data_IF_237558185017
#
_entry.id   IF_237558185017
#
_cell.length_a   1.000
_cell.length_b   1.000
_cell.length_c   1.000
_cell.angle_alpha   90.00
_cell.angle_beta   90.00
_cell.angle_gamma   90.00
#
_symmetry.space_group_name_H-M   'P 1'
#
loop_
_entity.id
_entity.type
_entity.pdbx_description
1 polymer ?
#
# COMPACT_ATOMS: atom_id res chain seq x y z
N UNK A 1 -10.48 26.30 8.33
CA UNK A 1 -10.79 24.54 7.47
C UNK A 1 -9.51 23.56 8.02
N UNK A 2 -8.46 23.63 8.45
CA UNK A 2 -7.71 22.67 9.17
C UNK A 2 -7.88 21.52 10.07
N UNK A 3 -8.52 22.39 10.81
CA UNK A 3 -9.45 21.31 12.01
C UNK A 3 -10.27 20.32 11.53
N UNK A 4 -10.49 20.17 10.81
CA UNK A 4 -11.94 19.07 9.95
C UNK A 4 -11.27 18.34 9.66
N UNK A 5 -9.82 18.69 8.77
CA UNK A 5 -9.29 17.64 7.66
C UNK A 5 -7.97 17.19 8.97
N UNK A 6 -7.51 17.63 9.82
CA UNK A 6 -6.84 16.85 10.93
C UNK A 6 -7.58 15.80 11.75
N UNK A 7 -8.61 16.40 12.08
CA UNK A 7 -9.80 15.10 13.13
C UNK A 7 -10.09 13.92 11.68
N UNK A 8 -10.26 14.26 10.62
CA UNK A 8 -10.60 13.21 9.55
C UNK A 8 -9.46 12.21 9.62
N UNK A 9 -8.09 12.93 9.20
CA UNK A 9 -6.97 12.10 9.08
C UNK A 9 -6.71 11.70 10.29
N UNK A 10 -6.88 11.67 11.52
CA UNK A 10 -6.54 10.90 12.95
C UNK A 10 -7.39 9.99 12.90
N UNK A 11 -8.21 10.16 12.70
CA UNK A 11 -9.64 9.01 12.62
C UNK A 11 -9.55 7.98 12.01
N UNK A 12 -8.90 8.41 10.49
CA UNK A 12 -8.75 7.24 9.58
C UNK A 12 -7.50 6.60 9.87
N UNK A 13 -6.51 7.36 10.09
CA UNK A 13 -5.20 6.94 11.04
C UNK A 13 -5.21 5.95 11.79
N UNK A 14 -6.03 5.73 12.86
CA UNK A 14 -6.49 5.26 14.14
C UNK A 14 -7.54 3.96 13.49
N UNK A 15 -8.40 3.98 12.67
CA UNK A 15 -9.19 3.06 11.75
C UNK A 15 -8.28 2.09 11.07
N UNK A 16 -7.00 2.62 10.09
CA UNK A 16 -6.29 1.56 9.53
C UNK A 16 -5.04 1.04 10.88
N UNK A 17 -4.86 1.51 11.64
CA UNK A 17 -3.85 1.19 12.38
C UNK A 17 -4.58 0.18 12.90
N UNK A 18 -5.51 0.21 13.67
CA UNK A 18 -6.51 -0.69 14.43
C UNK A 18 -6.37 -2.31 13.32
N UNK A 19 -6.99 -1.77 12.63
CA UNK A 19 -7.05 -3.22 11.54
C UNK A 19 -6.18 -3.54 10.69
N UNK A 20 -4.58 -2.95 11.04
CA UNK A 20 -3.38 -3.70 10.22
C UNK A 20 -3.00 -4.25 11.70
N UNK A 21 -3.27 -4.02 12.84
CA UNK A 21 -2.69 -4.62 13.71
C UNK A 21 -3.05 -5.79 13.68
N UNK A 22 -4.34 -5.99 13.73
CA UNK A 22 -5.53 -6.90 13.52
C UNK A 22 -5.29 -8.25 12.65
N UNK A 23 -5.08 -7.82 12.10
CA UNK A 23 -4.41 -8.46 10.10
C UNK A 23 -2.66 -8.75 10.34
N UNK A 24 -2.14 -8.02 11.20
CA UNK A 24 -1.06 -8.44 11.27
C UNK A 24 -1.02 -9.79 13.00
N UNK A 25 -1.91 -9.83 13.50
CA UNK A 25 -1.72 -10.75 14.71
C UNK A 25 -2.32 -12.09 13.95
N UNK A 26 -2.92 -11.67 12.57
CA UNK A 26 -3.69 -13.05 11.90
C UNK A 26 -2.72 -14.05 11.21
N UNK A 27 -1.79 -12.77 10.47
CA UNK A 27 -0.61 -13.08 9.86
C UNK A 27 0.38 -13.76 10.75
N UNK A 28 0.47 -13.33 11.89
CA UNK A 28 1.42 -13.80 12.70
C UNK A 28 0.83 -15.49 13.14
N UNK A 29 -0.58 -15.31 13.67
CA UNK A 29 -1.14 -16.92 13.66
C UNK A 29 -0.85 -17.55 12.61
N UNK A 30 -0.92 -16.99 11.47
CA UNK A 30 -0.62 -18.23 10.37
C UNK A 30 0.61 -18.55 10.00
N UNK A 31 1.38 -17.96 10.60
CA UNK A 31 3.27 -18.47 10.67
C UNK A 31 3.60 -19.26 11.64
N UNK A 32 2.88 -19.17 12.65
CA UNK A 32 2.82 -20.15 13.74
C UNK A 32 1.86 -21.67 13.27
N UNK A 33 1.03 -21.68 12.32
CA UNK A 33 0.01 -23.09 11.92
C UNK A 33 0.99 -23.75 11.20
N UNK A 34 1.66 -25.24 12.13
CA UNK A 34 2.20 -26.09 11.20
C UNK A 34 1.31 -26.54 10.10
N UNK A 35 1.06 -26.08 8.53
CA UNK A 35 0.52 -27.11 7.32
C UNK A 35 0.74 -28.47 7.03
N UNK A 36 0.68 -29.44 8.15
CA UNK A 36 1.18 -31.03 7.64
C UNK A 36 -0.37 -31.62 7.97
N UNK A 37 -1.21 -31.02 7.85
CA UNK A 37 -2.76 -31.35 8.10
C UNK A 37 -3.89 -30.98 7.25
N UNK A 38 -4.73 -31.39 6.83
CA UNK A 38 -6.09 -30.47 5.89
C UNK A 38 -6.98 -29.86 6.92
N UNK A 39 -6.65 -30.20 8.16
CA UNK A 39 -7.39 -28.91 9.21
C UNK A 39 -6.33 -27.58 9.59
N UNK A 40 -5.31 -28.17 9.38
CA UNK A 40 -4.25 -26.50 9.79
C UNK A 40 -4.19 -26.07 8.51
N UNK A 41 -4.53 -26.49 7.48
CA UNK A 41 -4.64 -26.12 5.92
C UNK A 41 -5.89 -25.04 6.02
N UNK A 42 -6.99 -25.62 6.72
CA UNK A 42 -8.12 -24.87 6.59
C UNK A 42 -8.21 -23.46 7.71
N UNK A 43 -7.30 -23.60 8.64
CA UNK A 43 -6.95 -22.83 9.85
C UNK A 43 -6.30 -21.57 9.17
N UNK A 44 -5.31 -21.97 8.06
CA UNK A 44 -4.27 -21.56 7.52
C UNK A 44 -4.92 -20.45 6.76
N UNK A 45 -6.28 -21.33 5.83
CA UNK A 45 -6.60 -20.06 4.92
C UNK A 45 -7.99 -19.21 5.56
N UNK A 46 -8.02 -19.74 6.87
CA UNK A 46 -9.06 -19.11 7.27
C UNK A 46 -8.68 -17.16 8.03
N UNK A 47 -7.46 -17.78 8.22
CA UNK A 47 -5.90 -16.61 8.89
C UNK A 47 -5.98 -15.55 7.56
N UNK A 48 -6.02 -16.01 6.73
CA UNK A 48 -5.73 -15.35 5.59
C UNK A 48 -6.85 -14.74 4.82
N UNK A 49 -8.40 -15.35 4.91
CA UNK A 49 -9.50 -14.12 4.56
C UNK A 49 -9.83 -13.38 6.00
N UNK A 50 -9.58 -13.83 7.26
CA UNK A 50 -9.89 -13.24 7.95
C UNK A 50 -9.02 -11.82 7.94
N UNK A 51 -7.57 -11.98 7.32
CA UNK A 51 -6.47 -11.00 7.65
C UNK A 51 -7.24 -9.53 6.78
N UNK A 52 -6.99 -10.38 5.11
CA UNK A 52 -7.95 -9.09 4.34
C UNK A 52 -9.00 -8.75 4.61
N UNK A 53 -9.93 -9.53 4.98
CA UNK A 53 -11.41 -8.94 5.21
C UNK A 53 -11.00 -7.38 6.35
N UNK A 54 -10.24 -8.07 7.33
CA UNK A 54 -9.72 -6.95 8.28
C UNK A 54 -9.32 -5.71 7.62
N UNK A 55 -8.30 -5.97 6.74
CA UNK A 55 -7.57 -4.86 6.20
C UNK A 55 -8.59 -4.26 5.20
N UNK A 56 -9.41 -4.22 4.55
CA UNK A 56 -10.34 -4.32 3.96
C UNK A 56 -11.84 -3.62 4.10
N UNK A 57 -12.45 -4.42 5.95
CA UNK A 57 -13.25 -3.05 6.72
C UNK A 57 -12.38 -2.02 7.05
N UNK A 58 -11.06 -1.96 7.52
CA UNK A 58 -10.53 -0.85 8.43
C UNK A 58 -10.30 0.10 7.24
N UNK A 59 -9.73 -0.40 5.84
CA UNK A 59 -10.03 0.92 4.90
C UNK A 59 -11.44 1.42 4.27
N UNK A 60 -12.41 0.33 4.17
CA UNK A 60 -13.73 0.88 4.35
C UNK A 60 -14.32 1.65 5.49
N UNK A 61 -13.97 1.32 6.80
CA UNK A 61 -14.26 2.31 7.64
C UNK A 61 -13.70 3.84 7.85
N UNK A 62 -12.25 3.98 7.38
CA UNK A 62 -11.29 5.04 7.40
C UNK A 62 -12.13 5.77 6.15
N UNK A 63 -12.60 5.09 4.77
CA UNK A 63 -13.55 6.35 3.60
C UNK A 63 -14.43 6.50 4.01
N UNK A 64 -15.52 5.81 4.58
CA UNK A 64 -16.84 6.14 5.29
C UNK A 64 -16.36 6.92 6.36
N UNK A 65 -15.85 7.24 7.34
CA UNK A 65 -15.30 7.61 8.70
C UNK A 65 -15.49 9.40 8.09
N UNK A 66 -15.26 9.69 7.07
CA UNK A 66 -15.34 11.39 6.35
C UNK A 66 -16.88 11.44 6.27
N UNK A 67 -17.73 10.93 5.78
CA UNK A 67 -18.98 11.21 6.26
C UNK A 67 -19.66 11.89 7.63
N UNK A 68 -19.69 12.81 8.03
CA UNK A 68 -20.24 13.34 9.80
C UNK A 68 -21.88 12.43 9.28
N UNK A 69 -21.71 11.92 10.97
CA UNK A 69 -22.72 11.57 11.49
C UNK A 69 -23.61 10.25 11.16
N UNK A 70 -22.43 9.04 11.06
CA UNK A 70 -22.59 7.44 10.37
C UNK A 70 -22.73 7.62 12.05
N UNK A 71 -23.32 6.16 12.93
CA UNK A 71 -22.71 5.61 13.62
C UNK A 71 -21.46 4.17 13.68
N UNK A 72 -20.82 4.14 14.31
CA UNK A 72 -20.04 2.90 14.30
C UNK A 72 -20.54 1.71 13.32
N UNK A 73 -21.72 1.22 14.20
CA UNK A 73 -22.45 -0.17 12.91
C UNK A 73 -22.91 0.01 11.81
N UNK A 74 -23.07 1.67 11.41
CA UNK A 74 -23.86 1.87 10.39
C UNK A 74 -22.57 1.61 9.36
N UNK A 75 -21.08 2.47 10.26
CA UNK A 75 -19.96 2.59 9.14
C UNK A 75 -19.22 1.23 8.62
N UNK A 76 -19.56 0.00 9.92
CA UNK A 76 -18.84 -1.18 9.66
C UNK A 76 -19.93 -1.75 8.73
N UNK A 77 -20.90 -2.22 8.70
CA UNK A 77 -22.07 -2.53 7.75
C UNK A 77 -21.54 -1.69 6.21
N UNK A 78 -21.46 -0.86 6.06
CA UNK A 78 -20.98 -0.32 4.65
C UNK A 78 -19.74 -0.62 4.45
N UNK A 79 -18.86 -0.67 5.05
CA UNK A 79 -17.61 -0.87 4.93
C UNK A 79 -17.33 -2.58 4.46
N UNK A 80 -18.40 -3.66 4.57
CA UNK A 80 -18.66 -4.36 4.11
C UNK A 80 -18.90 -4.65 2.47
N UNK A 81 -18.92 -3.40 1.78
CA UNK A 81 -19.25 -2.97 0.44
C UNK A 81 -18.07 -2.98 -0.27
N UNK A 82 -16.79 -2.38 0.93
CA UNK A 82 -15.67 -2.29 0.43
C UNK A 82 -15.06 -3.26 -0.01
N UNK A 83 -15.47 -4.30 0.43
CA UNK A 83 -14.46 -6.12 0.48
C UNK A 83 -14.31 -6.69 -1.26
N UNK A 84 -15.19 -6.31 -1.54
CA UNK A 84 -14.55 -7.05 -3.37
C UNK A 84 -14.25 -6.10 -4.18
N UNK A 85 -14.37 -4.55 -3.76
CA UNK A 85 -13.46 -3.57 -4.48
C UNK A 85 -12.04 -3.77 -4.10
N UNK A 86 -11.70 -4.09 -2.77
CA UNK A 86 -10.06 -4.24 -2.15
C UNK A 86 -9.43 -5.67 -2.57
N UNK A 87 -10.65 -6.87 -2.76
CA UNK A 87 -9.93 -8.06 -3.21
C UNK A 87 -9.15 -7.65 -4.75
N UNK A 88 -9.99 -7.31 -5.45
CA UNK A 88 -10.01 -6.55 -7.19
C UNK A 88 -8.12 -6.00 -6.87
N UNK A 89 -8.97 -4.77 -6.10
CA UNK A 89 -7.49 -4.03 -5.97
C UNK A 89 -5.52 -4.80 -5.60
N UNK A 90 -6.67 -5.73 -4.43
CA UNK A 90 -5.09 -6.69 -4.10
C UNK A 90 -4.51 -6.97 -5.71
N UNK A 91 -5.42 -8.02 -6.48
CA UNK A 91 -5.36 -8.53 -7.54
C UNK A 91 -4.74 -7.93 -8.50
N UNK A 92 -5.17 -6.46 -8.73
CA UNK A 92 -4.34 -5.80 -9.51
C UNK A 92 -3.17 -5.49 -9.22
N UNK A 93 -2.95 -4.80 -8.08
CA UNK A 93 -1.49 -4.65 -7.33
C UNK A 93 -0.55 -6.26 -7.50
N UNK A 94 -1.20 -6.75 -7.07
CA UNK A 94 -0.09 -8.23 -7.70
C UNK A 94 0.03 -8.27 -9.33
N UNK A 95 -0.96 -8.55 -9.69
CA UNK A 95 -0.83 -8.37 -11.13
C UNK A 95 0.57 -7.52 -11.68
N UNK A 96 0.49 -6.08 -10.91
CA UNK A 96 1.47 -5.31 -11.46
C UNK A 96 2.67 -5.36 -11.09
N UNK A 97 2.61 -6.16 -9.40
CA UNK A 97 3.93 -6.44 -9.15
C UNK A 97 4.93 -7.70 -9.98
N UNK A 98 3.81 -8.77 -10.11
CA UNK A 98 4.05 -9.63 -10.73
C UNK A 98 5.21 -9.33 -12.17
N UNK A 99 4.24 -8.72 -13.01
CA UNK A 99 4.98 -8.00 -14.83
C UNK A 99 5.87 -7.21 -14.31
N UNK A 100 5.87 -6.24 -13.23
CA UNK A 100 7.02 -5.60 -13.62
C UNK A 100 8.40 -5.96 -12.66
N UNK A 101 8.17 -7.36 -12.10
CA UNK A 101 9.08 -8.29 -11.61
C UNK A 101 9.53 -8.89 -12.71
N UNK A 102 8.65 -9.12 -13.73
CA UNK A 102 8.93 -10.21 -14.79
C UNK A 102 9.60 -9.48 -15.74
N UNK A 103 9.53 -7.97 -16.15
CA UNK A 103 10.40 -7.40 -16.91
C UNK A 103 11.20 -7.17 -15.89
N UNK A 104 11.86 -6.67 -14.60
CA UNK A 104 13.02 -6.93 -14.51
C UNK A 104 13.95 -7.94 -14.51
N UNK A 105 13.44 -9.10 -14.62
CA UNK A 105 14.47 -10.30 -14.53
C UNK A 105 14.75 -10.85 -16.02
N UNK A 106 13.55 -10.35 -16.75
CA UNK A 106 14.17 -10.54 -18.32
C UNK A 106 15.01 -9.56 -18.99
N UNK A 107 14.95 -8.64 -18.45
CA UNK A 107 15.66 -7.13 -18.56
C UNK A 107 17.10 -7.24 -17.95
N UNK A 108 17.42 -8.24 -16.83
CA UNK A 108 18.37 -8.25 -16.17
C UNK A 108 19.72 -9.86 -16.85
N UNK A 109 18.41 -10.49 -17.75
CA UNK A 109 18.86 -11.43 -17.97
C UNK A 109 19.64 -11.05 -19.53
N UNK A 110 18.90 -10.24 -19.81
CA UNK A 110 19.32 -9.62 -21.36
C UNK A 110 20.31 -8.43 -21.29
N UNK A 111 21.10 -7.88 -20.26
CA UNK A 111 21.37 -6.68 -19.68
C UNK A 111 23.00 -6.23 -21.01
N UNK A 112 23.31 -7.95 -21.31
CA UNK A 112 25.10 -7.65 -22.13
C UNK A 112 24.33 -7.70 -23.27
N UNK A 113 23.39 -7.95 -23.74
CA UNK A 113 22.99 -7.93 -25.25
C UNK A 113 22.12 -6.36 -25.66
N UNK A 114 21.44 -5.98 -24.63
CA UNK A 114 21.23 -4.33 -24.71
C UNK A 114 22.27 -3.60 -24.86
N UNK A 115 23.23 -4.01 -23.57
CA UNK A 115 24.83 -3.09 -23.96
C UNK A 115 25.47 -3.09 -25.23
N UNK A 116 25.79 -4.25 -25.79
CA UNK A 116 26.07 -4.84 -27.32
C UNK A 116 25.46 -4.10 -28.34
N UNK A 117 24.29 -4.49 -27.99
CA UNK A 117 23.33 -3.31 -29.28
C UNK A 117 23.66 -1.91 -28.94
N UNK A 118 23.14 -1.40 -27.85
CA UNK A 118 23.89 0.10 -27.90
C UNK A 118 25.10 0.74 -28.26
N UNK A 119 26.29 -0.32 -27.77
CA UNK A 119 27.66 -0.11 -28.59
C UNK A 119 27.85 -0.21 -30.21
N UNK A 120 26.99 -1.38 -30.70
CA UNK A 120 27.04 -1.58 -32.34
C UNK A 120 26.50 -0.49 -32.73
N UNK A 121 24.98 -0.01 -32.58
CA UNK A 121 24.35 0.95 -32.94
C UNK A 121 24.74 2.44 -32.75
N UNK A 122 25.23 2.38 -31.86
CA UNK A 122 25.70 3.91 -31.19
C UNK A 122 27.15 4.56 -31.08
N UNK A 123 27.58 3.13 -31.02
CA UNK A 123 28.76 3.98 -30.04
C UNK A 123 29.06 3.97 -28.70
N UNK A 124 27.85 3.75 -27.93
CA UNK A 124 27.96 3.84 -26.59
C UNK A 124 28.58 3.40 -25.45
N UNK A 125 29.44 3.29 -24.85
CA UNK A 125 30.14 2.24 -24.51
C UNK A 125 29.73 2.27 -22.95
N UNK A 126 28.49 3.63 -22.29
CA UNK A 126 28.38 3.57 -20.85
C UNK A 126 26.69 3.72 -20.94
N UNK A 127 25.68 2.92 -20.61
CA UNK A 127 24.63 2.91 -20.73
C UNK A 127 23.80 2.35 -19.25
N UNK A 128 24.73 2.25 -18.38
CA UNK A 128 24.08 2.17 -17.08
C UNK A 128 23.05 3.23 -16.31
N UNK A 129 22.57 4.35 -17.08
CA UNK A 129 21.83 5.45 -16.83
C UNK A 129 20.47 4.64 -17.65
N UNK A 130 20.20 4.13 -18.56
CA UNK A 130 19.84 3.35 -19.32
C UNK A 130 18.72 2.34 -18.20
N UNK A 131 19.78 1.10 -17.55
CA UNK A 131 19.77 0.01 -16.74
C UNK A 131 18.62 0.95 -15.05
N UNK A 132 19.19 2.28 -14.90
CA UNK A 132 18.96 2.88 -13.98
C UNK A 132 17.16 3.55 -14.20
N UNK A 133 17.54 3.73 -15.44
CA UNK A 133 15.80 4.86 -16.22
C UNK A 133 14.85 3.28 -16.03
N UNK A 134 15.58 1.82 -16.72
CA UNK A 134 14.09 1.19 -16.12
C UNK A 134 13.81 0.75 -14.91
N UNK A 135 14.74 0.20 -14.27
CA UNK A 135 14.45 -0.11 -12.52
C UNK A 135 13.74 0.80 -11.73
N UNK A 136 13.96 2.55 -12.43
CA UNK A 136 13.04 3.32 -11.84
C UNK A 136 11.84 3.67 -12.21
N UNK A 137 11.82 2.84 -13.69
CA UNK A 137 10.63 3.29 -14.20
C UNK A 137 9.50 2.40 -13.70
N UNK A 138 10.01 0.68 -13.21
CA UNK A 138 9.30 -0.74 -12.79
C UNK A 138 8.81 -0.23 -11.46
N UNK A 139 9.98 0.53 -10.81
CA UNK A 139 9.10 0.94 -9.48
C UNK A 139 8.33 1.76 -9.23
N UNK A 140 8.43 3.18 -10.07
CA UNK A 140 7.39 4.04 -10.14
C UNK A 140 6.19 3.28 -10.44
N UNK A 141 6.18 2.49 -11.73
CA UNK A 141 4.51 1.75 -12.03
C UNK A 141 3.94 0.80 -10.47
N UNK A 142 4.99 0.33 -10.00
CA UNK A 142 4.80 -0.81 -9.05
C UNK A 142 4.25 -0.06 -8.00
N UNK A 143 5.10 1.08 -6.99
CA UNK A 143 4.77 1.36 -5.88
C UNK A 143 3.87 2.99 -6.08
N UNK A 144 4.04 4.00 -7.27
CA UNK A 144 3.24 5.12 -7.25
C UNK A 144 1.91 4.53 -8.12
N UNK A 145 1.90 4.12 -9.30
CA UNK A 145 0.49 3.30 -10.32
C UNK A 145 -0.02 2.54 -9.31
N UNK A 146 0.89 1.50 -9.03
CA UNK A 146 0.09 0.69 -8.31
C UNK A 146 -0.87 0.79 -6.88
N UNK A 147 -0.44 1.80 -6.23
CA UNK A 147 -0.94 2.18 -4.64
C UNK A 147 -1.85 3.46 -5.36
N UNK A 148 -1.58 4.21 -6.41
CA UNK A 148 -2.74 5.61 -7.06
C UNK A 148 -4.11 4.61 -6.79
N UNK A 149 -3.93 3.92 -7.79
CA UNK A 149 -4.72 2.20 -8.69
C UNK A 149 -5.53 2.20 -7.60
N UNK A 150 -5.13 1.19 -6.36
CA UNK A 150 -5.60 0.81 -5.20
C UNK A 150 -6.20 1.92 -4.23
N UNK A 151 -5.61 3.14 -3.89
CA UNK A 151 -6.49 3.66 -3.82
C UNK A 151 -8.04 4.62 -3.96
N UNK A 152 -7.92 4.73 -5.86
CA UNK A 152 -8.77 5.38 -6.42
C UNK A 152 -10.39 4.02 -6.37
N UNK A 153 -9.71 2.80 -6.50
CA UNK A 153 -10.51 1.80 -6.85
C UNK A 153 -11.36 1.37 -5.39
N UNK A 154 -10.78 1.75 -4.27
CA UNK A 154 -11.37 1.58 -3.15
C UNK A 154 -12.38 2.73 -2.60
N UNK A 155 -12.40 3.77 -3.03
CA UNK A 155 -13.01 4.90 -2.99
C UNK A 155 -13.86 5.18 -4.27
N UNK A 156 -13.89 4.55 -5.03
CA UNK A 156 -15.34 4.42 -6.02
C UNK A 156 -15.76 3.01 -5.56
N UNK A 157 -14.96 1.98 -4.96
CA UNK A 157 -15.94 0.98 -4.77
C UNK A 157 -16.16 1.46 -3.07
N UNK A 158 -15.95 2.27 -1.95
CA UNK A 158 -17.06 2.74 -1.16
C UNK A 158 -18.00 4.36 -1.26
N UNK A 159 -17.65 4.44 -2.52
CA UNK A 159 -19.24 5.80 -2.86
C UNK A 159 -19.90 4.84 -3.70
N UNK A 160 -20.00 3.74 -4.90
CA UNK A 160 -20.96 3.33 -5.63
C UNK A 160 -21.04 1.66 -5.07
N UNK A 161 -20.49 1.18 -4.47
CA UNK A 161 -20.25 -0.41 -4.50
C UNK A 161 -19.55 -1.17 -5.89
N UNK A 162 -20.11 -2.14 -6.23
CA UNK A 162 -19.42 -2.84 -7.50
C UNK A 162 -19.62 -2.07 -8.46
N UNK A 163 -20.70 -1.26 -8.83
CA UNK A 163 -21.18 -0.66 -9.62
C UNK A 163 -19.66 -0.02 -10.00
N UNK A 164 -19.27 0.97 -9.28
CA UNK A 164 -17.96 2.10 -9.59
C UNK A 164 -16.98 1.05 -10.44
N UNK A 165 -17.16 -0.55 -10.26
CA UNK A 165 -15.77 -1.43 -11.18
C UNK A 165 -16.25 -1.04 -12.41
N UNK A 166 -17.03 -0.54 -12.76
CA UNK A 166 -17.67 -1.05 -13.96
C UNK A 166 -17.52 0.36 -14.83
N UNK A 167 -17.27 2.01 -14.19
CA UNK A 167 -16.65 2.96 -14.81
C UNK A 167 -15.61 3.14 -14.41
N UNK A 168 -14.86 3.07 -15.94
CA UNK A 168 -13.26 4.15 -16.01
C UNK A 168 -12.88 5.51 -15.46
N UNK A 169 -13.97 5.98 -14.57
CA UNK A 169 -13.57 6.98 -14.28
C UNK A 169 -12.65 7.07 -13.11
N UNK A 170 -12.61 6.10 -12.22
CA UNK A 170 -11.51 5.89 -11.06
C UNK A 170 -10.01 5.85 -11.87
N UNK A 171 -10.14 5.20 -12.85
CA UNK A 171 -8.65 4.76 -13.73
C UNK A 171 -8.29 6.00 -13.89
N UNK A 172 -8.98 7.18 -14.63
CA UNK A 172 -8.86 8.31 -15.34
C UNK A 172 -8.25 9.24 -14.22
N UNK A 173 -8.62 9.54 -12.75
CA UNK A 173 -8.34 10.03 -11.78
C UNK A 173 -7.61 9.08 -11.25
N UNK A 174 -7.53 8.23 -11.05
CA UNK A 174 -5.91 7.63 -10.07
C UNK A 174 -4.69 7.53 -10.83
N UNK A 175 -4.79 7.75 -12.41
CA UNK A 175 -3.34 7.90 -13.35
C UNK A 175 -3.56 9.15 -13.67
N UNK A 176 -4.01 10.66 -13.16
CA UNK A 176 -4.06 11.96 -13.18
C UNK A 176 -2.65 12.06 -12.71
N UNK A 177 -1.76 13.16 -12.98
CA UNK A 177 -0.26 13.86 -12.27
C UNK A 177 -0.09 14.15 -11.06
N UNK A 178 -1.18 15.47 -11.18
CA UNK A 178 -1.51 15.50 -9.44
C UNK A 178 -1.56 14.43 -8.32
N UNK A 179 -2.30 13.28 -9.02
CA UNK A 179 -2.69 12.44 -8.05
C UNK A 179 -0.98 11.61 -7.51
N UNK A 180 -0.70 11.33 -8.82
CA UNK A 180 0.31 10.15 -8.67
C UNK A 180 1.96 11.09 -8.10
N UNK A 181 2.12 12.57 -8.43
CA UNK A 181 2.71 13.07 -7.39
C UNK A 181 2.79 13.44 -6.31
N UNK A 182 1.33 13.34 -5.55
CA UNK A 182 0.89 13.20 -4.17
C UNK A 182 1.05 11.89 -3.69
N UNK A 183 1.31 10.70 -4.37
CA UNK A 183 1.79 9.34 -4.19
C UNK A 183 2.92 9.42 -3.85
N UNK A 184 3.66 10.09 -4.95
CA UNK A 184 5.38 9.99 -4.68
C UNK A 184 5.82 10.81 -3.45
N UNK A 185 4.94 12.08 -3.37
CA UNK A 185 5.50 13.04 -2.18
C UNK A 185 5.02 11.94 -0.82
N UNK A 186 3.83 11.68 -0.96
CA UNK A 186 3.53 10.84 0.58
C UNK A 186 4.56 9.73 1.12
N UNK A 187 5.13 8.71 -0.32
CA UNK A 187 6.47 7.85 -0.52
C UNK A 187 7.37 8.27 0.12
N UNK A 188 8.19 9.33 -0.45
CA UNK A 188 9.19 9.90 -0.15
C UNK A 188 9.38 10.11 1.29
N UNK A 189 8.22 10.87 1.45
CA UNK A 189 8.22 11.77 2.72
C UNK A 189 7.59 11.12 4.09
N UNK A 190 6.81 10.01 4.14
CA UNK A 190 6.37 9.64 5.40
C UNK A 190 6.86 7.89 4.93
N UNK A 191 7.45 7.60 4.25
CA UNK A 191 7.88 5.96 4.10
C UNK A 191 9.55 5.92 3.77
N UNK A 192 10.05 6.05 2.59
CA UNK A 192 11.29 6.34 2.00
C UNK A 192 11.77 6.84 3.52
N UNK A 193 12.09 8.17 3.59
CA UNK A 193 12.46 8.97 4.02
C UNK A 193 12.73 8.08 5.41
N UNK A 194 11.71 8.11 6.32
CA UNK A 194 11.55 7.11 7.76
C UNK A 194 12.14 6.01 7.59
N UNK A 195 12.08 5.26 6.61
CA UNK A 195 12.66 3.77 6.59
C UNK A 195 14.35 4.22 6.61
N UNK A 196 15.05 4.98 5.89
CA UNK A 196 16.29 5.39 6.25
C UNK A 196 16.41 5.84 7.72
N UNK A 197 15.78 6.39 8.41
CA UNK A 197 15.95 6.47 9.90
C UNK A 197 15.69 5.68 10.67
N UNK A 198 14.69 4.15 10.47
CA UNK A 198 14.95 3.17 11.08
C UNK A 198 16.18 3.00 11.42
N UNK A 199 17.35 2.52 10.06
CA UNK A 199 18.28 1.83 9.66
C UNK A 199 19.27 1.76 10.81
N UNK A 200 18.80 3.40 10.97
CA UNK A 200 20.05 4.05 11.70
C UNK A 200 20.58 3.44 13.49
N UNK A 201 21.28 3.00 13.96
CA UNK A 201 21.61 2.64 15.35
C UNK A 201 22.49 3.51 16.27
N UNK A 202 21.99 3.69 17.20
CA UNK A 202 23.03 4.83 18.19
C UNK A 202 24.56 3.97 18.41
N UNK A 203 26.00 4.03 18.22
CA UNK A 203 26.64 3.39 18.31
C UNK A 203 26.83 2.69 19.90
N UNK A 204 26.75 3.30 21.39
CA UNK A 204 26.49 2.93 22.34
C UNK A 204 25.41 2.23 22.95
N UNK A 205 24.38 1.44 22.20
CA UNK A 205 23.03 0.97 22.65
C UNK A 205 23.40 -0.10 23.20
N UNK A 206 22.99 -0.60 24.69
CA UNK A 206 23.51 -1.67 25.28
C UNK A 206 22.45 -2.26 24.95
N UNK A 207 22.89 -3.85 24.36
CA UNK A 207 22.02 -4.95 24.12
C UNK A 207 21.45 -5.84 24.79
N UNK A 208 20.16 -4.84 25.82
CA UNK A 208 19.45 -5.34 26.58
C UNK A 208 18.06 -4.77 26.12
N UNK A 209 17.61 -4.46 27.02
CA UNK A 209 15.90 -4.17 27.13
C UNK A 209 16.04 -2.89 26.46
N UNK A 210 16.92 -1.96 26.70
CA UNK A 210 16.67 -0.90 26.01
C UNK A 210 17.07 -1.06 24.23
N UNK A 211 17.38 -1.62 24.17
CA UNK A 211 17.66 -2.05 22.35
C UNK A 211 16.31 -2.26 21.56
N UNK A 212 15.71 -3.33 22.45
CA UNK A 212 14.15 -3.73 22.54
C UNK A 212 13.27 -2.39 22.24
N UNK A 213 13.06 -1.37 23.55
CA UNK A 213 12.61 -0.59 23.59
C UNK A 213 12.49 0.74 22.18
N UNK A 214 13.92 0.74 22.25
CA UNK A 214 14.40 1.49 21.32
C UNK A 214 14.03 1.26 19.49
N UNK A 215 14.17 0.05 19.28
CA UNK A 215 13.53 -0.84 18.02
C UNK A 215 12.22 -0.53 17.81
N UNK A 216 11.06 -1.27 18.88
CA UNK A 216 9.93 -1.23 19.22
C UNK A 216 9.38 -0.13 18.87
N UNK A 217 9.61 1.27 19.63
CA UNK A 217 9.57 2.54 19.00
C UNK A 217 9.93 3.46 17.52
N UNK A 218 10.88 2.45 17.33
CA UNK A 218 10.94 3.21 16.07
C UNK A 218 9.94 2.32 15.07
N UNK A 219 9.85 1.79 15.38
CA UNK A 219 8.59 0.32 14.05
C UNK A 219 7.69 0.98 14.48
N UNK A 220 6.97 1.05 16.25
CA UNK A 220 5.72 1.72 15.99
C UNK A 220 5.71 3.15 15.45
N UNK A 221 6.30 3.91 15.93
CA UNK A 221 6.36 5.26 14.90
C UNK A 221 6.24 5.45 13.47
N UNK A 222 7.13 4.18 13.17
CA UNK A 222 7.28 3.85 11.57
C UNK A 222 5.48 3.34 10.73
N UNK A 223 5.24 2.24 11.57
CA UNK A 223 4.00 1.72 11.56
C UNK A 223 2.84 2.91 11.45
N UNK A 224 2.60 3.40 12.47
CA UNK A 224 1.75 5.12 12.26
C UNK A 224 2.00 6.40 11.04
N UNK A 225 3.33 6.02 10.72
CA UNK A 225 3.30 7.17 9.33
C UNK A 225 3.06 6.39 8.21
N UNK A 226 2.95 4.89 8.55
CA UNK A 226 2.53 3.93 7.30
C UNK A 226 1.32 4.02 7.19
N UNK A 227 0.09 3.83 8.09
CA UNK A 227 -0.78 4.46 8.61
C UNK A 227 -1.40 5.80 8.04
N UNK A 228 -0.63 6.73 8.38
CA UNK A 228 -1.06 8.25 7.90
C UNK A 228 -0.98 8.20 6.20
N UNK A 229 0.20 7.80 6.43
CA UNK A 229 0.29 7.72 4.42
C UNK A 229 -0.82 7.45 3.44
N UNK A 230 -1.40 6.01 4.24
CA UNK A 230 -2.65 5.39 3.94
C UNK A 230 -3.67 6.20 3.70
N UNK A 231 -3.60 7.09 5.07
CA UNK A 231 -4.89 7.54 5.09
C UNK A 231 -5.12 8.74 3.90
N UNK A 232 -3.87 9.51 3.71
CA UNK A 232 -3.77 10.54 3.03
C UNK A 232 -4.14 10.21 1.46
N UNK A 233 -3.89 9.50 1.26
CA UNK A 233 -4.09 8.83 -0.30
C UNK A 233 -5.46 8.17 -0.29
N UNK A 234 -6.59 8.01 0.41
CA UNK A 234 -7.61 7.11 0.54
C UNK A 234 -8.20 8.88 1.12
N UNK A 235 -7.96 9.32 1.84
CA UNK A 235 -8.78 10.60 1.86
C UNK A 235 -8.85 11.50 0.42
N UNK A 236 -7.58 11.70 -0.24
CA UNK A 236 -7.42 12.51 -1.46
C UNK A 236 -8.25 11.73 -2.54
N UNK A 237 -8.51 10.24 -2.32
CA UNK A 237 -9.37 9.61 -3.11
C UNK A 237 -10.84 9.72 -3.18
N UNK A 238 -11.27 9.96 -1.97
CA UNK A 238 -12.91 10.23 -1.64
C UNK A 238 -12.99 11.65 -2.22
N UNK A 239 -12.34 12.55 -1.96
CA UNK A 239 -12.54 13.61 -2.41
C UNK A 239 -12.15 13.87 -3.82
N UNK A 240 -11.46 13.19 -4.99
CA UNK A 240 -11.77 13.21 -6.05
C UNK A 240 -12.47 12.29 -6.46
N UNK A 241 -13.49 11.49 -6.04
CA UNK A 241 -14.53 10.69 -6.37
C UNK A 241 -15.82 11.64 -6.71
N UNK A 242 -15.87 11.92 -5.52
CA UNK A 242 -16.83 13.04 -5.04
C UNK A 242 -17.44 14.51 -5.87
N UNK A 243 -16.22 14.94 -7.01
CA UNK A 243 -16.16 16.11 -7.98
C UNK A 243 -16.64 15.21 -9.22
#
# INVERSE_FOLDING_TARGET
MLRPVISALTKMTSALAVGHALAAACYWWLLQTPESTVFMLLVSASAIIIGVALMALSAGVALHWQREGAGLTATLRRSIRVLPAFVIALCLLGILIFLTRRGELWWSAHRGEIDAWFIATFGLADVDWLHRAFLMLTRFVRWIVGLSLVAGLLAAGASEGVRALLHFQWLRQACGLRRLLLVLAVLAGLVWLPWRAIEWRPPGLPPNWVELAFTGTKLALFYVLLCLAWAILLFRAARDMAR
#
